data_IF_547062484483
#
_entry.id   IF_547062484483
#
_cell.length_a   1.000
_cell.length_b   1.000
_cell.length_c   1.000
_cell.angle_alpha   90.00
_cell.angle_beta   90.00
_cell.angle_gamma   90.00
#
_symmetry.space_group_name_H-M   'P 1'
#
loop_
_entity.id
_entity.type
_entity.pdbx_description
1 polymer ?
#
# COMPACT_ATOMS: atom_id res chain seq x y z
N UNK A 1 -39.96 69.87 3.12
CA UNK A 1 -39.36 69.55 3.93
C UNK A 1 -39.55 67.96 4.43
N UNK A 2 -38.91 67.18 3.05
CA UNK A 2 -39.14 65.70 2.83
C UNK A 2 -38.45 65.17 3.41
N UNK A 3 -39.04 64.07 4.45
CA UNK A 3 -38.52 62.87 5.24
C UNK A 3 -39.06 61.83 4.60
N UNK A 4 -38.04 61.53 3.35
CA UNK A 4 -38.17 60.14 2.99
C UNK A 4 -38.05 58.95 3.47
N UNK A 5 -38.94 57.86 3.96
CA UNK A 5 -39.51 57.23 4.02
C UNK A 5 -38.94 55.71 3.92
N UNK A 6 -37.94 55.47 4.70
CA UNK A 6 -37.06 54.29 3.98
C UNK A 6 -37.88 52.96 4.28
N UNK A 7 -38.37 52.44 2.71
CA UNK A 7 -38.48 51.10 2.63
C UNK A 7 -37.41 49.86 3.14
N UNK A 8 -38.19 49.18 4.21
CA UNK A 8 -37.69 47.81 4.66
C UNK A 8 -38.14 46.83 3.77
N UNK A 9 -37.17 46.52 3.29
CA UNK A 9 -38.10 44.84 2.09
C UNK A 9 -37.22 43.91 3.24
N UNK A 10 -38.51 43.59 3.53
CA UNK A 10 -38.32 42.42 4.25
C UNK A 10 -38.77 40.96 3.19
N UNK A 11 -37.07 40.36 2.89
CA UNK A 11 -36.67 39.32 1.95
C UNK A 11 -37.06 37.90 2.66
N UNK A 12 -38.20 37.67 1.84
CA UNK A 12 -38.90 35.93 2.47
C UNK A 12 -37.82 35.06 1.83
N UNK A 13 -37.41 34.69 3.15
CA UNK A 13 -36.21 33.84 2.87
C UNK A 13 -37.11 32.30 2.14
N UNK A 14 -37.19 31.83 1.04
CA UNK A 14 -37.65 30.85 0.37
C UNK A 14 -37.27 29.30 1.12
N UNK A 15 -38.46 28.31 0.86
CA UNK A 15 -37.81 27.91 1.97
C UNK A 15 -37.10 26.62 1.28
N UNK A 16 -35.92 25.96 1.35
CA UNK A 16 -35.07 25.08 0.94
C UNK A 16 -35.34 23.99 1.49
N UNK A 17 -35.45 23.26 0.59
CA UNK A 17 -35.55 21.90 -0.22
C UNK A 17 -34.12 21.29 0.23
N UNK A 18 -33.48 20.69 1.80
CA UNK A 18 -32.55 19.54 1.82
C UNK A 18 -32.52 18.11 1.48
N UNK A 19 -32.11 17.76 0.23
CA UNK A 19 -31.78 16.07 0.04
C UNK A 19 -30.95 15.37 0.94
N UNK A 20 -31.64 14.50 2.30
CA UNK A 20 -30.55 14.28 2.78
C UNK A 20 -30.00 12.91 2.05
N UNK A 21 -28.19 12.93 1.86
CA UNK A 21 -27.90 11.62 0.98
C UNK A 21 -27.49 10.83 2.17
N UNK A 22 -27.72 9.59 1.94
CA UNK A 22 -26.96 8.57 2.94
C UNK A 22 -25.40 8.19 2.35
N UNK A 23 -24.36 8.67 2.81
CA UNK A 23 -22.92 8.86 2.39
C UNK A 23 -22.77 7.32 2.62
N UNK A 24 -23.18 5.83 2.52
CA UNK A 24 -23.16 4.74 2.84
C UNK A 24 -22.23 4.37 1.32
N UNK A 25 -20.61 4.30 1.62
CA UNK A 25 -19.92 4.02 0.71
C UNK A 25 -20.33 2.46 0.91
N UNK A 26 -20.45 2.00 -0.74
CA UNK A 26 -20.87 0.80 -1.25
C UNK A 26 -19.49 0.58 -1.55
N UNK A 27 -18.56 -0.34 -0.73
CA UNK A 27 -17.40 -0.89 -0.93
C UNK A 27 -17.43 -1.84 -1.71
N UNK A 28 -16.62 -1.91 -3.16
CA UNK A 28 -17.10 -2.96 -4.17
C UNK A 28 -15.89 -3.80 -3.41
N UNK A 29 -15.88 -4.91 -2.51
CA UNK A 29 -15.36 -5.56 -2.41
C UNK A 29 -14.99 -6.91 -3.25
N UNK A 30 -13.56 -6.41 -4.11
CA UNK A 30 -13.04 -7.22 -5.21
C UNK A 30 -12.25 -8.53 -4.16
N UNK A 31 -12.92 -9.67 -4.58
CA UNK A 31 -12.59 -10.89 -3.39
C UNK A 31 -11.48 -11.37 -4.98
N UNK A 32 -9.80 -11.21 -4.11
CA UNK A 32 -8.78 -11.50 -5.03
C UNK A 32 -8.29 -13.20 -4.66
N UNK A 33 -7.78 -13.89 -5.64
CA UNK A 33 -7.88 -15.74 -5.48
C UNK A 33 -5.95 -15.21 -4.02
N UNK A 34 -6.48 -15.70 -3.73
CA UNK A 34 -5.11 -15.67 -2.41
C UNK A 34 -3.76 -16.73 -2.89
N UNK A 35 -2.52 -16.20 -3.23
CA UNK A 35 -1.29 -17.02 -3.68
C UNK A 35 -1.55 -18.49 -2.83
N UNK A 36 -1.17 -19.26 -3.42
CA UNK A 36 -1.01 -21.26 -2.72
C UNK A 36 0.01 -21.25 -1.78
N UNK A 37 -0.29 -21.56 -1.09
CA UNK A 37 0.66 -21.97 0.42
C UNK A 37 1.50 -22.92 -0.21
N UNK A 38 3.04 -22.71 -0.11
CA UNK A 38 4.37 -23.11 0.30
C UNK A 38 4.13 -24.06 1.46
N UNK A 39 4.78 -25.04 0.68
CA UNK A 39 5.10 -26.81 1.53
C UNK A 39 6.51 -26.69 1.88
N UNK A 40 7.00 -26.45 0.74
CA UNK A 40 9.24 -26.31 1.10
C UNK A 40 9.43 -24.81 0.83
N UNK A 41 10.84 -24.83 0.77
CA UNK A 41 11.54 -23.57 0.52
C UNK A 41 12.85 -24.17 -0.21
N UNK A 42 12.99 -25.23 -0.44
CA UNK A 42 14.20 -26.00 -1.23
C UNK A 42 14.29 -25.57 -2.42
N UNK A 43 15.28 -25.08 -3.21
CA UNK A 43 15.12 -24.39 -4.81
C UNK A 43 14.51 -22.97 -4.87
N UNK A 44 13.38 -22.71 -3.64
CA UNK A 44 12.95 -21.70 -3.93
C UNK A 44 13.65 -20.45 -4.34
N UNK A 45 13.44 -19.52 -4.85
CA UNK A 45 13.15 -17.95 -4.58
C UNK A 45 12.86 -17.24 -3.81
N UNK A 46 13.21 -16.40 -3.11
CA UNK A 46 12.64 -15.74 -1.77
C UNK A 46 12.91 -14.14 -1.90
N UNK A 47 12.24 -13.29 -1.96
CA UNK A 47 12.41 -11.90 -2.51
C UNK A 47 12.43 -11.07 -1.14
N UNK A 48 13.36 -10.53 -0.63
CA UNK A 48 13.80 -9.42 0.43
C UNK A 48 13.07 -7.96 0.10
N UNK A 49 11.77 -7.18 0.30
CA UNK A 49 11.36 -6.40 0.39
C UNK A 49 11.84 -5.40 1.67
N UNK A 50 12.75 -4.20 1.52
CA UNK A 50 12.48 -3.26 2.60
C UNK A 50 12.58 -1.74 2.06
N UNK A 51 11.99 -1.12 2.98
CA UNK A 51 11.48 0.37 2.83
C UNK A 51 12.14 1.58 3.64
N UNK A 52 13.50 0.87 3.69
CA UNK A 52 14.29 1.42 4.44
C UNK A 52 14.30 2.13 5.78
N UNK A 53 13.35 1.83 6.73
CA UNK A 53 13.34 2.37 7.60
C UNK A 53 14.21 1.36 9.00
N UNK A 54 14.50 2.10 9.76
CA UNK A 54 15.67 1.95 10.68
C UNK A 54 15.59 0.30 11.16
N UNK A 55 16.79 -0.32 11.22
CA UNK A 55 17.03 -1.74 11.49
C UNK A 55 16.05 -3.03 10.69
N UNK A 56 15.77 -2.38 9.51
CA UNK A 56 15.12 -3.98 8.64
C UNK A 56 15.79 -4.42 8.03
N UNK A 57 17.39 -3.65 7.47
CA UNK A 57 18.27 -4.46 6.92
C UNK A 57 18.89 -5.72 8.06
N UNK A 58 19.32 -5.46 9.38
CA UNK A 58 19.34 -6.11 9.99
C UNK A 58 18.91 -7.49 10.55
N UNK A 59 17.20 -7.40 10.93
CA UNK A 59 16.56 -8.07 10.55
C UNK A 59 16.75 -9.06 9.23
N UNK A 60 16.60 -8.93 8.25
CA UNK A 60 16.32 -9.28 6.52
C UNK A 60 17.88 -9.77 6.82
N UNK A 61 19.37 -9.60 7.12
CA UNK A 61 20.15 -9.82 7.20
C UNK A 61 20.48 -11.35 7.75
N UNK A 62 19.54 -11.27 9.21
CA UNK A 62 19.60 -12.74 9.75
C UNK A 62 18.76 -13.72 9.49
N UNK A 63 17.54 -13.20 8.73
CA UNK A 63 17.19 -14.04 8.00
C UNK A 63 17.86 -14.65 7.07
N UNK A 64 18.56 -13.81 6.37
CA UNK A 64 19.33 -14.55 5.09
C UNK A 64 20.29 -15.55 5.45
N UNK A 65 20.79 -15.07 6.48
CA UNK A 65 21.80 -16.66 7.53
C UNK A 65 21.49 -17.70 7.71
N UNK A 66 20.05 -17.44 8.16
CA UNK A 66 19.12 -18.25 8.98
C UNK A 66 18.40 -19.55 7.71
N UNK A 67 18.33 -18.83 6.74
CA UNK A 67 17.79 -19.28 5.25
C UNK A 67 18.85 -20.25 4.87
N UNK A 68 20.10 -19.42 4.70
CA UNK A 68 21.66 -20.36 3.89
C UNK A 68 22.13 -21.31 5.20
N UNK A 69 21.80 -21.41 6.12
CA UNK A 69 22.21 -22.45 7.41
C UNK A 69 21.01 -23.67 7.12
N UNK A 70 20.16 -23.09 7.40
CA UNK A 70 18.69 -24.32 7.30
C UNK A 70 18.03 -24.77 5.98
N UNK A 71 18.20 -24.25 4.53
CA UNK A 71 17.62 -23.92 3.28
C UNK A 71 18.75 -24.19 2.30
N UNK A 72 19.95 -24.20 2.23
CA UNK A 72 20.87 -23.83 1.34
C UNK A 72 20.73 -23.92 -0.04
N UNK A 73 19.67 -24.78 -0.53
CA UNK A 73 19.11 -24.72 -1.93
C UNK A 73 18.25 -23.16 -2.02
N UNK A 74 18.05 -22.97 -1.25
CA UNK A 74 16.96 -21.12 -1.39
C UNK A 74 17.84 -20.55 -2.12
N UNK A 75 17.32 -19.63 -2.80
CA UNK A 75 17.98 -18.44 -3.04
C UNK A 75 17.42 -17.21 -2.84
N UNK A 76 18.17 -16.41 -2.22
CA UNK A 76 17.74 -15.23 -1.36
C UNK A 76 18.11 -14.13 -2.67
N UNK A 77 17.27 -13.14 -2.45
CA UNK A 77 17.68 -12.15 -3.61
C UNK A 77 16.93 -10.74 -2.73
N UNK A 78 17.83 -9.63 -2.21
CA UNK A 78 17.95 -8.35 -1.46
C UNK A 78 17.38 -7.58 -2.58
N UNK A 79 16.28 -7.63 -3.00
CA UNK A 79 15.44 -6.04 -3.97
C UNK A 79 15.85 -5.02 -3.85
N UNK A 80 15.90 -4.53 -2.28
CA UNK A 80 16.25 -3.24 -2.45
C UNK A 80 17.70 -2.45 -2.25
N UNK A 81 18.77 -3.78 -2.36
CA UNK A 81 19.81 -3.18 -3.00
C UNK A 81 20.48 -3.43 -4.26
N UNK A 82 19.42 -4.55 -5.12
CA UNK A 82 19.41 -3.93 -6.64
C UNK A 82 18.45 -2.69 -7.23
N UNK A 83 17.19 -3.06 -6.88
CA UNK A 83 16.19 -1.51 -7.37
C UNK A 83 15.69 -0.95 -5.99
N UNK A 84 16.72 0.28 -6.34
CA UNK A 84 16.14 1.07 -4.66
C UNK A 84 14.52 1.60 -5.42
N UNK A 85 14.16 1.85 -6.00
CA UNK A 85 12.93 2.65 -6.15
C UNK A 85 11.85 1.90 -5.37
N UNK A 86 12.21 0.60 -5.02
CA UNK A 86 11.11 -0.39 -4.43
C UNK A 86 11.21 0.14 -2.76
N UNK A 87 11.87 1.32 -2.85
CA UNK A 87 12.10 1.48 -1.10
C UNK A 87 10.70 2.18 -0.65
N UNK A 88 10.24 2.95 -1.90
CA UNK A 88 9.49 3.98 -0.99
C UNK A 88 8.33 2.94 -0.83
N UNK A 89 7.33 3.58 -0.01
CA UNK A 89 5.94 2.83 0.27
C UNK A 89 5.19 3.53 -0.83
N UNK A 90 3.98 2.92 -1.33
CA UNK A 90 3.06 2.99 -2.51
C UNK A 90 2.17 4.26 -1.66
N UNK A 91 2.16 5.32 -2.47
CA UNK A 91 0.66 6.62 -2.01
C UNK A 91 -0.47 6.19 -2.77
N UNK A 92 -0.17 5.50 -3.37
CA UNK A 92 -1.82 5.26 -4.73
C UNK A 92 -1.91 3.57 -4.86
N UNK A 93 -2.64 3.12 -5.32
CA UNK A 93 -3.03 2.19 -6.39
C UNK A 93 -1.75 1.90 -7.04
N UNK A 94 -1.95 2.65 -8.12
CA UNK A 94 -0.93 2.93 -9.64
C UNK A 94 0.62 2.53 -9.19
N UNK A 95 0.86 2.95 -7.59
CA UNK A 95 2.26 3.02 -7.55
C UNK A 95 2.03 1.48 -6.79
N UNK A 96 1.27 0.81 -6.22
CA UNK A 96 1.45 -0.11 -5.45
C UNK A 96 1.39 -1.16 -6.58
N UNK A 97 0.67 -0.96 -7.67
CA UNK A 97 0.88 -2.02 -8.87
C UNK A 97 2.29 -1.92 -9.88
N UNK A 98 3.15 -0.84 -9.61
CA UNK A 98 4.64 -0.77 -10.41
C UNK A 98 4.98 -1.61 -9.41
N UNK A 99 5.48 -1.40 -8.26
CA UNK A 99 6.02 -2.05 -7.21
C UNK A 99 6.05 -3.58 -7.37
N UNK A 100 4.53 -3.85 -7.20
CA UNK A 100 4.11 -5.56 -7.95
C UNK A 100 5.01 -6.00 -9.21
N UNK A 101 4.78 -5.04 -10.12
CA UNK A 101 5.39 -5.41 -11.33
C UNK A 101 6.73 -5.78 -11.66
N UNK A 102 7.65 -4.45 -10.58
CA UNK A 102 8.64 -4.57 -10.25
C UNK A 102 9.69 -5.84 -10.08
N UNK A 103 8.53 -6.07 -8.51
CA UNK A 103 9.12 -7.23 -7.71
C UNK A 103 8.97 -8.59 -8.59
N UNK A 104 7.79 -8.56 -9.31
CA UNK A 104 7.20 -9.83 -10.23
C UNK A 104 8.78 -9.89 -11.45
N UNK A 105 9.16 -9.38 -11.99
CA UNK A 105 10.25 -9.47 -12.70
C UNK A 105 11.51 -10.09 -11.81
N UNK A 106 11.59 -10.01 -10.92
CA UNK A 106 12.68 -10.99 -10.10
C UNK A 106 12.33 -12.60 -10.06
N UNK A 107 10.98 -12.85 -10.34
CA UNK A 107 10.48 -14.01 -10.34
C UNK A 107 10.57 -14.81 -8.91
N UNK A 108 10.26 -13.88 -7.86
CA UNK A 108 10.01 -14.91 -6.89
C UNK A 108 8.79 -15.76 -6.51
N UNK A 109 8.85 -16.89 -5.62
CA UNK A 109 8.37 -17.53 -5.00
C UNK A 109 7.67 -16.98 -3.75
N UNK A 110 8.44 -16.52 -3.20
CA UNK A 110 7.98 -15.80 -1.78
C UNK A 110 8.81 -14.55 -1.73
N UNK A 111 7.63 -13.51 -1.37
CA UNK A 111 8.31 -12.14 -0.78
C UNK A 111 8.24 -12.29 0.89
N UNK A 112 9.44 -11.79 1.30
CA UNK A 112 9.20 -11.10 2.59
C UNK A 112 9.56 -9.90 3.06
N UNK A 113 8.89 -8.98 3.81
CA UNK A 113 9.22 -7.48 3.66
C UNK A 113 9.45 -7.42 4.84
N UNK A 114 10.44 -6.09 5.15
CA UNK A 114 10.00 -5.46 6.50
C UNK A 114 9.89 -4.37 6.74
N UNK A 115 9.06 -4.18 7.57
CA UNK A 115 8.62 -2.56 7.61
C UNK A 115 9.01 -2.12 8.81
N UNK A 116 9.67 -1.39 9.11
CA UNK A 116 9.80 -0.95 10.28
C UNK A 116 8.67 -0.19 10.79
N UNK A 117 8.30 0.03 12.04
CA UNK A 117 7.80 0.88 12.97
C UNK A 117 7.83 2.37 12.95
#
# INVERSE_FOLDING_TARGET
MNRTKGSTSLTKEKMQEWKVVNPAGTIDIKTAKSAPRLTNLEGKTIAFRWNFKHNGNHYLDRIAELLKEKVPSAKVIKIYEIDRSTINQSGSIEDSARLARSIAEFKPDLVISAHGD
#
